data_IF_218677362138
#
_entry.id   IF_218677362138
#
_cell.length_a   1.000
_cell.length_b   1.000
_cell.length_c   1.000
_cell.angle_alpha   90.00
_cell.angle_beta   90.00
_cell.angle_gamma   90.00
#
_symmetry.space_group_name_H-M   'P 1'
#
loop_
_entity.id
_entity.type
_entity.pdbx_description
1 polymer ?
#
# COMPACT_ATOMS: atom_id res chain seq x y z
N UNK A 1 -23.68 6.30 -11.76
CA UNK A 1 -23.63 5.52 -10.75
C UNK A 1 -22.89 5.20 -9.63
N UNK A 2 -22.25 3.67 -10.35
CA UNK A 2 -21.44 3.17 -9.44
C UNK A 2 -19.95 3.23 -9.14
N UNK A 3 -19.36 4.36 -10.03
CA UNK A 3 -17.82 4.97 -9.70
C UNK A 3 -17.66 5.75 -8.97
N UNK A 4 -18.19 6.08 -8.57
CA UNK A 4 -18.93 6.98 -7.09
C UNK A 4 -18.31 6.24 -5.82
N UNK A 5 -19.31 5.03 -5.51
CA UNK A 5 -19.28 4.56 -4.76
C UNK A 5 -18.08 3.58 -4.53
N UNK A 6 -17.16 2.81 -5.49
CA UNK A 6 -15.87 2.38 -5.60
C UNK A 6 -15.01 3.10 -5.11
N UNK A 7 -14.62 4.58 -5.83
CA UNK A 7 -14.13 5.79 -5.00
C UNK A 7 -14.21 5.69 -3.84
N UNK A 8 -15.39 6.37 -2.97
CA UNK A 8 -15.21 6.15 -1.24
C UNK A 8 -14.86 5.17 -0.74
N UNK A 9 -15.18 3.88 -1.24
CA UNK A 9 -14.76 2.48 -0.42
C UNK A 9 -13.36 2.49 -0.23
N UNK A 10 -12.73 2.78 -1.57
CA UNK A 10 -11.15 2.96 -1.50
C UNK A 10 -10.63 4.14 -1.00
N UNK A 11 -11.09 5.50 -0.55
CA UNK A 11 -10.36 6.13 0.31
C UNK A 11 -11.22 5.86 1.89
N UNK A 12 -11.94 5.26 1.70
CA UNK A 12 -12.30 4.42 3.57
C UNK A 12 -11.19 3.60 3.75
N UNK A 13 -10.42 2.67 2.49
CA UNK A 13 -9.75 1.30 3.01
C UNK A 13 -8.34 2.15 3.27
N UNK A 14 -7.87 3.07 2.51
CA UNK A 14 -7.21 4.17 2.45
C UNK A 14 -6.99 4.68 4.27
N UNK A 15 -7.72 5.70 4.54
CA UNK A 15 -8.18 6.06 6.09
C UNK A 15 -8.15 4.70 6.80
N UNK A 16 -8.33 3.67 6.59
CA UNK A 16 -8.12 2.45 7.19
C UNK A 16 -6.71 2.11 7.77
N UNK A 17 -5.89 2.06 6.48
CA UNK A 17 -4.40 1.79 6.17
C UNK A 17 -4.20 2.68 7.39
N UNK A 18 -4.39 4.06 7.10
CA UNK A 18 -3.44 4.72 7.62
C UNK A 18 -3.98 4.85 9.34
N UNK A 19 -4.95 4.99 9.48
CA UNK A 19 -5.72 4.72 11.19
C UNK A 19 -4.68 3.64 11.89
N UNK A 20 -4.60 2.17 10.84
CA UNK A 20 -3.62 1.48 11.88
C UNK A 20 -2.39 1.38 12.62
N UNK A 21 -2.27 0.85 14.09
CA UNK A 21 -1.09 0.43 14.50
C UNK A 21 -0.03 0.22 13.48
N UNK A 22 1.43 0.67 13.64
CA UNK A 22 2.20 0.53 13.04
C UNK A 22 2.89 -0.99 12.64
N UNK A 23 2.63 -1.89 14.07
CA UNK A 23 2.50 -3.18 13.78
C UNK A 23 1.71 -3.88 12.62
N UNK A 24 0.35 -3.64 12.97
CA UNK A 24 -0.91 -3.62 11.95
C UNK A 24 -0.43 -3.53 10.51
N UNK A 25 -0.44 -2.65 10.46
CA UNK A 25 -0.15 -1.94 8.81
C UNK A 25 1.29 -2.51 8.36
N UNK A 26 2.40 -2.60 8.94
CA UNK A 26 3.05 -3.40 8.26
C UNK A 26 2.65 -5.04 8.46
N UNK A 27 1.86 -5.44 8.78
CA UNK A 27 1.23 -7.30 8.74
C UNK A 27 0.63 -6.96 7.62
N UNK A 28 -0.80 -5.63 7.38
CA UNK A 28 -1.36 -5.98 5.97
C UNK A 28 -0.60 -5.42 4.74
N UNK A 29 0.51 -4.85 4.87
CA UNK A 29 1.37 -4.35 3.75
C UNK A 29 1.96 -5.81 3.20
N UNK A 30 2.64 -6.52 4.27
CA UNK A 30 3.35 -7.59 4.18
C UNK A 30 2.91 -8.63 3.42
N UNK A 31 1.24 -8.81 3.88
CA UNK A 31 0.43 -9.25 2.47
C UNK A 31 0.47 -9.03 1.44
N UNK A 32 0.88 -7.74 0.99
CA UNK A 32 0.82 -7.22 -0.69
C UNK A 32 2.45 -7.45 -0.57
N UNK A 33 3.09 -7.40 -0.05
CA UNK A 33 4.53 -7.28 -0.76
C UNK A 33 5.49 -8.58 -0.59
N UNK A 34 5.16 -9.29 0.74
CA UNK A 34 5.87 -10.37 1.25
C UNK A 34 7.49 -10.47 1.51
N UNK A 35 7.84 -8.94 0.84
CA UNK A 35 9.08 -8.63 1.97
C UNK A 35 9.19 -7.52 3.29
N UNK A 36 9.99 -8.10 4.32
CA UNK A 36 9.44 -7.32 5.84
C UNK A 36 10.13 -6.06 5.42
N UNK A 37 10.98 -5.43 4.63
CA UNK A 37 11.84 -4.14 4.82
C UNK A 37 10.77 -3.88 4.21
N UNK A 38 10.61 -3.87 2.88
CA UNK A 38 9.22 -2.68 2.38
C UNK A 38 8.15 -2.35 3.27
N UNK A 39 7.73 -3.39 3.06
CA UNK A 39 6.14 -3.49 4.37
C UNK A 39 6.96 -2.81 5.65
N UNK A 40 7.72 -2.88 6.45
CA UNK A 40 8.04 -1.89 7.46
C UNK A 40 8.62 -0.43 7.28
N UNK A 41 9.41 -0.42 5.50
CA UNK A 41 9.08 0.85 4.75
C UNK A 41 8.32 1.78 4.42
N UNK A 42 7.26 1.18 4.23
CA UNK A 42 6.02 1.58 4.04
C UNK A 42 5.18 2.25 4.66
N UNK A 43 5.34 1.65 5.96
CA UNK A 43 4.52 1.22 6.94
C UNK A 43 5.18 2.71 7.65
N UNK A 44 5.65 3.08 8.02
CA UNK A 44 6.83 4.05 8.60
C UNK A 44 6.41 5.29 7.76
N UNK A 45 6.18 5.77 6.89
CA UNK A 45 5.86 7.17 5.95
C UNK A 45 4.45 7.16 5.34
N UNK A 46 3.35 7.03 6.48
CA UNK A 46 2.09 6.84 6.79
C UNK A 46 1.48 8.43 7.66
N UNK A 47 0.82 9.03 7.73
CA UNK A 47 -0.14 8.71 6.85
C UNK A 47 -0.16 9.30 4.99
N UNK A 48 -0.91 8.58 4.04
CA UNK A 48 -0.77 8.97 3.06
C UNK A 48 -2.12 9.61 2.59
N UNK A 49 -2.21 10.81 2.09
CA UNK A 49 -2.75 11.86 1.79
C UNK A 49 -3.76 11.48 0.52
N UNK A 50 -3.35 10.70 -0.42
CA UNK A 50 -3.82 10.28 -1.52
C UNK A 50 -3.62 9.58 -2.42
N UNK A 51 -4.02 8.38 -3.09
CA UNK A 51 -4.00 6.88 -3.45
C UNK A 51 -2.28 6.95 -4.17
N UNK A 52 -2.03 8.63 -5.21
CA UNK A 52 -1.02 8.31 -6.06
C UNK A 52 -0.14 8.52 -4.64
N UNK A 53 -0.15 9.28 -3.66
CA UNK A 53 0.98 9.16 -2.52
C UNK A 53 1.40 7.78 -1.78
N UNK A 54 0.42 6.89 -1.54
CA UNK A 54 0.57 5.65 -1.18
C UNK A 54 1.40 4.79 -2.54
N UNK A 55 0.65 5.19 -3.68
CA UNK A 55 1.61 3.85 -4.66
C UNK A 55 3.26 4.36 -5.22
N UNK A 56 3.30 6.08 -4.88
CA UNK A 56 4.46 6.64 -5.29
C UNK A 56 5.87 6.34 -3.71
N UNK A 57 4.82 6.16 -3.00
CA UNK A 57 6.03 6.06 -1.63
C UNK A 57 6.15 4.46 -1.69
N UNK A 58 5.01 3.66 -1.91
CA UNK A 58 5.48 1.85 -2.86
C UNK A 58 6.32 1.38 -3.34
N UNK A 59 6.34 2.18 -4.50
CA UNK A 59 7.55 2.52 -5.64
C UNK A 59 8.82 2.86 -5.03
N UNK A 60 9.10 3.80 -4.39
CA UNK A 60 10.30 4.47 -3.70
C UNK A 60 10.92 3.11 -2.56
N UNK A 61 10.45 2.85 -1.84
CA UNK A 61 10.27 1.78 -0.74
C UNK A 61 10.79 0.35 -2.13
N UNK A 62 10.09 -0.14 -2.27
CA UNK A 62 10.75 -1.11 -3.38
C UNK A 62 11.94 -1.15 -4.22
N UNK A 63 12.52 -0.25 -4.27
CA UNK A 63 13.17 0.28 -5.20
C UNK A 63 14.54 0.23 -3.97
N UNK A 64 14.43 0.02 -2.97
CA UNK A 64 15.48 0.53 -1.82
C UNK A 64 15.65 -1.29 -1.58
N UNK A 65 14.82 -2.45 -1.72
CA UNK A 65 14.94 -3.78 -1.22
C UNK A 65 15.54 -4.09 -2.24
N UNK A 66 16.18 -5.34 -1.49
CA UNK A 66 17.02 -6.00 -2.21
C UNK A 66 16.56 -7.05 -3.48
N UNK A 67 15.24 -7.02 -3.23
CA UNK A 67 13.89 -7.65 -4.13
C UNK A 67 13.34 -6.76 -5.28
N UNK A 68 14.19 -5.25 -5.22
CA UNK A 68 14.13 -4.36 -6.24
C UNK A 68 14.18 -4.68 -7.75
N UNK A 69 13.03 -4.36 -8.03
CA UNK A 69 12.38 -4.27 -9.86
C UNK A 69 11.09 -4.35 -10.23
N UNK A 70 11.49 -3.64 -11.62
CA UNK A 70 9.94 -3.26 -12.16
C UNK A 70 8.94 -4.62 -11.62
N UNK A 71 9.01 -5.89 -11.95
CA UNK A 71 8.11 -7.00 -12.19
C UNK A 71 7.48 -7.73 -10.72
N UNK A 72 8.53 -7.10 -9.75
CA UNK A 72 8.34 -7.29 -8.39
C UNK A 72 7.57 -6.34 -8.18
N UNK A 73 7.67 -5.08 -7.95
CA UNK A 73 6.65 -3.92 -7.92
C UNK A 73 5.09 -3.43 -8.60
N UNK A 74 5.12 -4.31 -9.94
CA UNK A 74 4.27 -4.76 -10.89
C UNK A 74 2.69 -5.40 -9.99
N UNK A 75 3.15 -6.77 -9.37
CA UNK A 75 2.87 -7.63 -8.73
C UNK A 75 2.19 -7.06 -7.16
N UNK A 76 3.19 -6.37 -6.87
CA UNK A 76 2.61 -5.32 -5.17
C UNK A 76 1.62 -4.74 -5.48
N UNK A 77 1.85 -4.10 -6.51
CA UNK A 77 0.84 -2.91 -6.83
C UNK A 77 -0.32 -3.48 -7.31
N UNK A 78 -0.73 -4.52 -7.61
CA UNK A 78 -2.16 -5.10 -7.76
C UNK A 78 -2.67 -5.89 -7.01
N UNK A 79 -1.93 -6.15 -6.05
CA UNK A 79 -1.91 -6.47 -4.74
C UNK A 79 -2.88 -5.13 -3.65
N UNK A 80 -1.91 -4.05 -3.34
CA UNK A 80 -2.30 -3.06 -2.89
C UNK A 80 -3.41 -2.48 -3.88
N UNK A 81 -3.52 -2.28 -4.68
CA UNK A 81 -4.81 -2.05 -5.44
C UNK A 81 -6.17 -2.93 -4.82
N UNK A 82 -6.39 -4.39 -4.68
CA UNK A 82 -7.54 -5.30 -4.12
C UNK A 82 -7.04 -5.22 -2.71
N UNK A 83 -6.06 -4.88 -2.10
CA UNK A 83 -6.27 -4.20 -0.64
C UNK A 83 -7.49 -2.89 -0.38
N UNK A 84 -7.26 -2.41 -1.45
CA UNK A 84 -7.98 -0.97 -1.11
C UNK A 84 -9.41 -1.42 -1.54
N UNK A 85 -9.36 -2.24 -2.81
CA UNK A 85 -10.72 -2.67 -3.21
C UNK A 85 -11.69 -3.28 -2.21
N UNK A 86 -11.38 -3.91 -1.29
CA UNK A 86 -12.36 -4.46 -0.71
C UNK A 86 -12.55 -4.02 0.73
#
# INVERSE_FOLDING_TARGET
MFAGLKQYKIYKKLAWLNGLPASEAEYVLRECGGSDEWARGLSSVRPFVMLEDLFDNAREHWALTAEGGEAGYSRICARLGKLLER
#
